data_IF_812638385546
#
_entry.id   IF_812638385546
#
_cell.length_a   1.000
_cell.length_b   1.000
_cell.length_c   1.000
_cell.angle_alpha   90.00
_cell.angle_beta   90.00
_cell.angle_gamma   90.00
#
_symmetry.space_group_name_H-M   'P 1'
#
loop_
_entity.id
_entity.type
_entity.pdbx_description
1 polymer ?
#
# COMPACT_ATOMS: atom_id res chain seq x y z
N UNK A 1 9.49 -16.56 -10.69
CA UNK A 1 9.18 -16.24 -11.59
C UNK A 1 7.69 -15.55 -11.86
N UNK A 2 7.54 -13.72 -11.27
CA UNK A 2 6.24 -13.45 -10.45
C UNK A 2 4.93 -13.22 -11.74
N UNK A 3 5.08 -14.00 -12.50
CA UNK A 3 4.32 -14.23 -13.45
C UNK A 3 3.52 -15.25 -14.06
N UNK A 4 3.00 -16.26 -12.85
CA UNK A 4 2.48 -16.61 -13.25
C UNK A 4 0.83 -16.78 -12.07
N UNK A 5 0.42 -15.49 -11.77
CA UNK A 5 -0.61 -16.01 -10.82
C UNK A 5 -1.56 -14.86 -11.58
N UNK A 6 -1.46 -14.12 -12.47
CA UNK A 6 -2.93 -13.42 -13.42
C UNK A 6 -3.27 -14.25 -14.05
N UNK A 7 -3.54 -15.44 -14.61
CA UNK A 7 -4.14 -16.21 -15.64
C UNK A 7 -5.40 -16.66 -15.17
N UNK A 8 -6.24 -16.62 -13.75
CA UNK A 8 -6.70 -17.70 -13.63
C UNK A 8 -8.08 -17.45 -13.25
N UNK A 9 -8.21 -16.34 -13.43
CA UNK A 9 -9.81 -15.78 -12.64
C UNK A 9 -10.43 -14.79 -14.03
N UNK A 10 -10.34 -15.42 -15.44
CA UNK A 10 -11.47 -15.06 -16.21
C UNK A 10 -12.38 -16.30 -16.63
N UNK A 11 -13.58 -15.83 -16.26
CA UNK A 11 -14.88 -17.30 -16.70
C UNK A 11 -15.98 -16.83 -15.78
N UNK A 12 -16.52 -15.69 -15.11
CA UNK A 12 -17.85 -15.51 -14.92
C UNK A 12 -18.61 -14.51 -15.51
N UNK A 13 -19.67 -14.32 -16.13
CA UNK A 13 -20.30 -13.39 -16.89
C UNK A 13 -21.04 -12.40 -15.90
N UNK A 14 -20.71 -11.32 -14.84
CA UNK A 14 -21.35 -10.26 -13.88
C UNK A 14 -20.78 -9.24 -14.21
N UNK A 15 -21.70 -7.62 -14.83
CA UNK A 15 -20.85 -7.05 -15.13
C UNK A 15 -20.42 -5.75 -13.64
N UNK A 16 -20.02 -6.00 -13.16
CA UNK A 16 -19.03 -5.86 -11.96
C UNK A 16 -17.63 -5.81 -11.37
N UNK A 17 -17.51 -7.11 -12.15
CA UNK A 17 -15.85 -7.96 -12.19
C UNK A 17 -15.08 -7.49 -12.81
N UNK A 18 -14.25 -6.40 -13.44
CA UNK A 18 -13.03 -5.87 -13.74
C UNK A 18 -12.43 -5.01 -13.17
N UNK A 19 -12.08 -5.23 -11.76
CA UNK A 19 -10.20 -5.20 -11.73
C UNK A 19 -9.80 -5.67 -10.66
N UNK A 20 -8.87 -6.95 -10.10
CA UNK A 20 -8.02 -7.43 -9.17
C UNK A 20 -7.02 -6.45 -8.09
N UNK A 21 -7.73 -5.74 -7.08
CA UNK A 21 -7.08 -5.30 -5.98
C UNK A 21 -8.23 -4.14 -5.10
N UNK A 22 -9.47 -4.23 -5.60
CA UNK A 22 -10.24 -3.26 -5.24
C UNK A 22 -10.71 -3.29 -3.55
N UNK A 23 -11.27 -4.84 -3.52
CA UNK A 23 -11.30 -4.93 -2.10
C UNK A 23 -10.90 -4.68 -1.14
N UNK A 24 -9.42 -4.98 -0.82
CA UNK A 24 -8.26 -4.78 0.03
C UNK A 24 -8.09 -3.11 -0.11
N UNK A 25 -8.29 -2.82 -1.26
CA UNK A 25 -7.43 -1.29 -0.87
C UNK A 25 -9.11 -0.17 -0.69
N UNK A 26 -10.17 -0.91 -0.92
CA UNK A 26 -11.40 -0.37 -0.02
C UNK A 26 -11.18 -0.02 1.46
N UNK A 27 -10.57 -0.77 1.93
CA UNK A 27 -10.66 -0.72 3.53
C UNK A 27 -9.74 0.44 3.93
N UNK A 28 -8.99 1.02 3.38
CA UNK A 28 -7.65 2.15 3.69
C UNK A 28 -8.72 3.69 3.11
N UNK A 29 -10.32 3.57 2.60
CA UNK A 29 -11.00 4.59 2.61
C UNK A 29 -12.27 4.33 3.83
N UNK A 30 -12.34 5.45 4.49
CA UNK A 30 -13.11 6.08 5.83
C UNK A 30 -14.38 5.40 5.53
N UNK A 31 -15.13 4.81 6.54
CA UNK A 31 -16.55 4.41 6.17
C UNK A 31 -17.70 6.08 6.08
N UNK A 32 -18.30 5.82 5.40
CA UNK A 32 -19.53 6.99 4.82
C UNK A 32 -18.87 7.49 3.14
N UNK A 33 -17.03 7.70 2.84
CA UNK A 33 -16.46 8.23 1.84
C UNK A 33 -17.26 7.62 0.64
N UNK A 34 -17.47 7.53 -0.58
CA UNK A 34 -17.11 7.17 -2.07
C UNK A 34 -16.47 6.75 -2.02
N UNK A 35 -16.01 5.34 -2.49
CA UNK A 35 -14.66 4.62 -3.21
C UNK A 35 -14.88 4.67 -4.80
N UNK A 36 -14.29 5.65 -5.14
CA UNK A 36 -14.17 5.96 -6.62
C UNK A 36 -12.63 5.40 -7.13
N UNK A 37 -12.69 4.96 -8.51
CA UNK A 37 -11.24 4.75 -9.00
C UNK A 37 -10.21 4.95 -9.15
N UNK A 38 -10.43 7.11 -8.66
CA UNK A 38 -9.15 7.68 -8.51
C UNK A 38 -8.69 7.34 -7.25
N UNK A 39 -9.39 7.74 -6.17
CA UNK A 39 -8.95 7.24 -4.73
C UNK A 39 -8.26 6.03 -4.33
N UNK A 40 -8.66 4.75 -5.36
CA UNK A 40 -7.94 3.68 -5.40
C UNK A 40 -6.91 3.54 -5.52
N UNK A 41 -6.67 4.55 -7.06
CA UNK A 41 -5.10 4.82 -7.86
C UNK A 41 -4.68 5.88 -7.08
N UNK A 42 -4.94 6.68 -6.23
CA UNK A 42 -3.69 7.58 -5.50
C UNK A 42 -3.42 6.83 -4.27
N UNK A 43 -4.08 5.66 -3.49
CA UNK A 43 -3.72 5.01 -2.38
C UNK A 43 -2.46 3.91 -2.90
N UNK A 44 -2.71 3.38 -4.17
CA UNK A 44 -2.21 2.16 -4.73
C UNK A 44 -0.88 2.66 -5.46
N UNK A 45 -0.76 3.74 -5.74
CA UNK A 45 0.59 4.77 -6.67
C UNK A 45 1.31 5.65 -4.96
N UNK A 46 0.77 5.89 -3.95
CA UNK A 46 1.68 6.37 -2.97
C UNK A 46 1.94 5.35 -2.00
N UNK A 47 1.50 4.16 -1.99
CA UNK A 47 1.78 2.44 -1.60
C UNK A 47 3.08 2.15 -2.27
N UNK A 48 2.60 2.04 -3.70
CA UNK A 48 4.56 1.67 -4.30
C UNK A 48 5.09 2.52 -4.03
N UNK A 49 4.95 3.45 -4.35
CA UNK A 49 6.33 4.96 -4.29
C UNK A 49 6.76 5.19 -2.70
N UNK A 50 5.96 4.68 -1.93
CA UNK A 50 6.67 4.35 -0.31
C UNK A 50 7.51 2.81 -0.18
N UNK A 51 7.01 1.56 -1.17
CA UNK A 51 8.03 0.42 -1.06
C UNK A 51 9.40 0.37 -1.78
N UNK A 52 9.19 1.45 -3.01
CA UNK A 52 10.54 2.07 -3.78
C UNK A 52 11.15 2.88 -2.92
N UNK A 53 11.12 3.12 -1.56
CA UNK A 53 12.39 3.69 -0.23
C UNK A 53 12.29 2.80 0.11
N UNK A 54 12.22 1.55 -0.15
CA UNK A 54 12.56 0.05 0.80
C UNK A 54 12.16 0.12 2.24
N UNK A 55 10.74 0.51 2.08
CA UNK A 55 9.92 0.19 3.82
C UNK A 55 9.49 -1.60 3.27
N UNK A 56 9.62 -2.29 4.43
CA UNK A 56 8.87 -3.19 4.79
C UNK A 56 7.39 -4.09 4.31
N UNK A 57 6.45 -2.55 4.84
CA UNK A 57 4.97 -2.97 4.74
C UNK A 57 4.43 -1.39 4.95
N UNK A 58 3.19 -1.25 4.35
CA UNK A 58 2.93 0.14 4.09
C UNK A 58 1.73 -0.02 4.03
N UNK A 59 0.58 0.54 4.56
CA UNK A 59 -0.57 1.38 4.53
C UNK A 59 -0.80 2.45 4.00
N UNK A 60 -1.74 3.28 3.07
CA UNK A 60 -1.87 4.14 2.99
C UNK A 60 -3.57 4.72 3.09
N UNK A 61 -4.07 5.23 3.92
CA UNK A 61 -5.66 5.82 4.56
C UNK A 61 -5.42 6.57 3.66
N UNK A 62 -6.76 7.32 3.01
CA UNK A 62 -7.64 8.33 2.38
C UNK A 62 -7.99 9.02 3.23
N UNK A 63 -8.10 10.36 3.36
CA UNK A 63 -8.63 11.09 4.17
C UNK A 63 -8.88 12.52 3.47
N UNK A 64 -9.90 12.20 2.18
CA UNK A 64 -9.46 13.21 1.55
C UNK A 64 -8.65 14.18 0.45
N UNK A 65 -8.06 15.58 1.67
CA UNK A 65 -6.83 16.03 1.00
C UNK A 65 -5.10 15.10 1.58
N UNK A 66 -5.95 14.56 2.52
CA UNK A 66 -4.57 13.61 3.57
C UNK A 66 -4.63 12.28 2.81
N UNK A 67 -3.47 12.05 2.72
CA UNK A 67 -2.81 10.44 2.42
C UNK A 67 -1.99 10.27 3.76
N UNK A 68 -2.67 9.48 4.76
CA UNK A 68 -2.14 9.26 5.73
C UNK A 68 -0.99 7.67 5.75
N UNK A 69 0.09 7.26 5.62
CA UNK A 69 0.75 6.26 5.86
C UNK A 69 1.08 5.88 7.01
N UNK A 70 1.10 4.41 6.90
CA UNK A 70 1.02 3.31 7.99
C UNK A 70 2.13 3.06 7.93
N UNK A 71 3.66 2.68 8.56
CA UNK A 71 4.69 1.87 8.67
C UNK A 71 4.93 0.95 10.10
N UNK A 72 5.33 -0.02 9.94
CA UNK A 72 5.93 -0.30 10.94
C UNK A 72 7.01 0.29 12.08
N UNK A 73 6.47 0.38 13.45
CA UNK A 73 6.67 0.99 14.19
C UNK A 73 8.53 1.08 14.24
N UNK A 74 9.39 0.07 13.90
CA UNK A 74 10.63 -0.16 13.95
C UNK A 74 11.20 0.72 12.79
N UNK A 75 10.37 1.11 11.61
CA UNK A 75 10.77 1.90 10.45
C UNK A 75 10.16 3.13 10.49
N UNK A 76 9.58 3.89 11.32
CA UNK A 76 8.97 5.12 11.78
C UNK A 76 10.34 6.39 11.56
N UNK A 77 11.54 5.82 12.59
CA UNK A 77 12.74 6.50 12.40
C UNK A 77 13.13 6.68 11.43
N UNK A 78 13.24 5.92 10.09
CA UNK A 78 13.86 5.95 9.37
C UNK A 78 13.12 7.18 7.97
N UNK A 79 11.97 6.85 7.97
CA UNK A 79 11.02 7.53 7.36
C UNK A 79 11.17 9.58 7.82
N UNK A 80 11.97 9.39 8.89
CA UNK A 80 12.08 11.19 9.42
C UNK A 80 13.52 11.47 8.71
N UNK A 81 14.29 10.50 8.39
CA UNK A 81 15.55 10.93 7.61
C UNK A 81 15.20 11.63 6.28
N UNK A 82 15.68 13.11 6.51
CA UNK A 82 15.73 14.33 5.40
C UNK A 82 15.05 13.57 4.16
N UNK A 83 16.10 13.21 3.39
CA UNK A 83 16.04 12.32 2.11
C UNK A 83 14.74 11.75 1.64
N UNK A 84 14.64 10.31 2.75
CA UNK A 84 12.95 10.01 2.77
C UNK A 84 12.18 10.45 3.03
N UNK A 85 12.06 11.11 3.82
CA UNK A 85 11.28 12.56 4.54
C UNK A 85 10.63 13.46 2.74
N UNK A 86 11.41 13.86 2.62
CA UNK A 86 11.43 14.46 1.05
C UNK A 86 11.00 13.92 0.65
N UNK A 87 11.42 12.28 -0.35
CA UNK A 87 10.76 11.59 -1.35
C UNK A 87 9.12 11.13 -1.01
N UNK A 88 8.64 10.83 0.42
CA UNK A 88 7.04 10.50 0.57
C UNK A 88 6.69 12.00 0.39
N UNK A 89 7.27 12.88 1.03
CA UNK A 89 6.31 14.77 0.55
C UNK A 89 5.89 14.65 -0.71
N UNK A 90 6.68 14.67 -1.84
CA UNK A 90 7.14 14.39 -3.18
C UNK A 90 5.94 13.83 -3.74
N UNK A 91 5.84 11.81 -3.21
CA UNK A 91 5.07 11.22 -3.56
C UNK A 91 3.77 11.25 -3.83
N UNK A 92 3.76 12.12 -2.39
CA UNK A 92 2.23 11.88 -1.64
C UNK A 92 1.27 13.28 -2.75
N UNK A 93 2.54 14.18 -3.01
CA UNK A 93 1.85 15.51 -3.81
C UNK A 93 1.26 14.93 -5.03
N UNK A 94 2.49 14.05 -5.93
CA UNK A 94 2.72 13.42 -7.27
C UNK A 94 1.30 12.44 -7.58
N UNK A 95 0.61 12.14 -6.83
CA UNK A 95 -0.34 11.08 -6.20
C UNK A 95 -1.46 11.89 -5.85
N UNK A 96 -1.75 13.72 -5.65
CA UNK A 96 -2.82 14.15 -5.71
C UNK A 96 -3.16 14.75 -4.27
N UNK A 97 -2.30 14.09 -3.31
CA UNK A 97 -2.89 14.89 -1.59
C UNK A 97 -2.07 16.04 -1.33
N UNK A 98 -2.75 16.98 -0.68
CA UNK A 98 -2.14 18.41 -0.11
C UNK A 98 -1.23 17.94 0.76
N UNK A 99 -1.63 16.86 1.69
CA UNK A 99 -0.61 16.58 2.90
C UNK A 99 -0.30 15.39 3.07
N UNK A 100 0.62 14.71 3.21
CA UNK A 100 0.97 13.31 3.80
C UNK A 100 1.39 13.34 5.29
N UNK A 101 0.90 12.33 5.81
CA UNK A 101 0.94 12.49 7.49
C UNK A 101 1.68 11.10 7.48
N UNK A 102 2.15 10.39 8.46
CA UNK A 102 2.73 9.74 9.09
C UNK A 102 1.55 9.05 10.30
N UNK A 103 1.09 8.02 10.69
CA UNK A 103 0.63 7.22 11.54
C UNK A 103 1.31 7.05 12.48
N UNK A 104 1.34 7.73 13.52
CA UNK A 104 2.31 7.65 14.77
C UNK A 104 2.26 6.23 15.72
N UNK A 105 0.73 5.69 16.05
CA UNK A 105 0.58 4.14 16.49
C UNK A 105 1.29 2.91 15.28
N UNK A 106 1.90 3.66 14.00
CA UNK A 106 2.34 2.50 13.12
C UNK A 106 1.39 1.34 13.24
N UNK A 107 1.74 0.45 12.06
CA UNK A 107 1.53 -0.83 12.27
C UNK A 107 2.16 -1.69 12.87
N UNK A 108 1.69 -2.07 14.23
CA UNK A 108 2.32 -3.21 14.82
C UNK A 108 2.22 -4.50 14.48
N UNK A 109 3.90 -4.48 14.21
CA UNK A 109 4.24 -6.16 13.20
C UNK A 109 3.49 -7.35 14.17
N UNK A 110 2.76 -7.86 13.72
CA UNK A 110 1.87 -9.04 14.26
C UNK A 110 2.48 -9.80 13.59
N UNK A 111 3.57 -10.60 14.10
CA UNK A 111 3.99 -12.14 13.33
C UNK A 111 3.92 -12.43 11.88
N UNK A 112 4.38 -12.15 11.08
CA UNK A 112 4.86 -12.54 9.39
C UNK A 112 6.18 -11.93 9.07
N UNK A 113 7.03 -12.84 10.38
CA UNK A 113 8.46 -12.90 9.74
C UNK A 113 8.25 -14.21 9.01
N UNK A 114 8.62 -14.33 7.95
CA UNK A 114 9.61 -14.97 7.08
C UNK A 114 9.10 -16.37 7.16
N UNK A 115 7.93 -17.13 6.62
CA UNK A 115 8.12 -18.34 6.30
C UNK A 115 8.38 -18.86 4.81
N UNK A 116 8.77 -18.24 3.71
CA UNK A 116 9.02 -18.30 2.50
C UNK A 116 10.59 -18.64 2.52
N UNK A 117 11.49 -18.94 3.05
CA UNK A 117 12.68 -19.78 2.07
C UNK A 117 12.83 -21.39 3.08
N UNK A 118 12.02 -22.34 2.02
CA UNK A 118 12.75 -23.59 2.40
C UNK A 118 12.98 -24.06 0.27
N UNK A 119 13.93 -23.81 0.53
CA UNK A 119 14.33 -23.75 -0.93
C UNK A 119 15.93 -24.73 -0.32
N UNK A 120 15.65 -26.54 -0.69
CA UNK A 120 16.39 -28.05 -0.33
C UNK A 120 15.81 -28.41 -0.10
N UNK A 121 15.67 -30.07 -0.39
CA UNK A 121 16.93 -30.12 -1.22
C UNK A 121 15.98 -31.34 -2.58
N UNK A 122 16.32 -31.57 -3.52
CA UNK A 122 16.34 -32.61 -4.44
C UNK A 122 16.89 -34.04 -3.94
N UNK A 123 16.50 -35.19 -3.86
CA UNK A 123 16.65 -36.48 -3.67
C UNK A 123 16.01 -37.02 -3.99
#
# INVERSE_FOLDING_TARGET
>A
TKSQVREVARQMSLPVADKPAAPCLASRIPFGESVTPEKLRQIDDLEDAVYEQGFSDCRVRHHGAVGRIELPTEELPRAMEPEIRAALVAAGKETGFQHVTIDLDGIRSGLFSLQIVGKGDRG
#
